data_IF_766652179225
#
_entry.id   IF_766652179225
#
_cell.length_a   1.000
_cell.length_b   1.000
_cell.length_c   1.000
_cell.angle_alpha   90.00
_cell.angle_beta   90.00
_cell.angle_gamma   90.00
#
_symmetry.space_group_name_H-M   'P 1'
#
loop_
_entity.id
_entity.type
_entity.pdbx_description
1 polymer ?
#
# COMPACT_ATOMS: atom_id res chain seq x y z
N UNK A 1 -23.05 19.27 8.43
CA UNK A 1 -22.06 18.82 9.51
C UNK A 1 -23.12 17.85 10.51
N UNK A 2 -22.77 16.58 11.00
CA UNK A 2 -23.44 15.89 12.02
C UNK A 2 -21.75 15.03 12.79
N UNK A 3 -22.10 15.00 13.96
CA UNK A 3 -20.63 14.49 14.92
C UNK A 3 -21.43 13.11 15.48
N UNK A 4 -20.53 12.08 14.60
CA UNK A 4 -21.19 11.02 15.23
C UNK A 4 -20.28 10.80 16.37
N UNK A 5 -20.75 10.67 17.60
CA UNK A 5 -19.78 10.56 18.57
C UNK A 5 -20.43 8.76 19.22
N UNK A 6 -19.52 7.89 18.85
CA UNK A 6 -19.60 6.52 19.32
C UNK A 6 -18.79 6.23 20.74
N UNK A 7 -19.54 6.13 21.50
CA UNK A 7 -19.60 6.02 22.75
C UNK A 7 -18.75 4.58 23.27
N UNK A 8 -17.78 4.24 24.19
CA UNK A 8 -17.30 2.93 24.11
C UNK A 8 -17.85 3.05 25.57
N UNK A 9 -19.02 2.31 25.85
CA UNK A 9 -18.98 1.44 27.44
C UNK A 9 -17.73 0.63 27.79
N UNK A 10 -17.28 1.08 28.87
CA UNK A 10 -15.98 0.33 29.77
C UNK A 10 -17.00 -0.38 30.91
N UNK A 11 -17.07 -1.69 30.47
CA UNK A 11 -18.00 -2.67 31.50
C UNK A 11 -16.68 -3.17 32.81
N UNK A 12 -16.79 -2.47 33.70
CA UNK A 12 -15.81 -3.07 34.43
C UNK A 12 -17.02 -4.24 35.15
N UNK A 13 -16.27 -5.40 35.30
CA UNK A 13 -16.68 -6.77 35.87
C UNK A 13 -16.01 -6.95 36.92
N UNK A 14 -16.60 -6.93 38.40
CA UNK A 14 -15.87 -7.04 39.94
C UNK A 14 -16.08 -8.28 39.95
N UNK A 15 -15.32 -9.11 40.33
CA UNK A 15 -15.04 -10.74 40.94
C UNK A 15 -14.94 -10.35 42.07
N UNK A 16 -15.86 -10.80 43.22
CA UNK A 16 -16.49 -11.28 44.47
C UNK A 16 -16.15 -12.67 44.42
N UNK A 17 -15.19 -13.28 45.14
CA UNK A 17 -14.88 -14.16 46.19
C UNK A 17 -15.45 -14.71 46.97
N UNK A 18 -15.99 -15.18 47.17
CA UNK A 18 -16.48 -16.39 49.03
C UNK A 18 -16.68 -17.66 48.63
N UNK A 19 -16.21 -18.17 49.25
CA UNK A 19 -15.46 -19.17 49.76
C UNK A 19 -16.48 -20.20 50.94
N UNK A 20 -16.81 -21.00 50.96
CA UNK A 20 -17.64 -21.95 51.80
C UNK A 20 -17.88 -22.83 51.68
N UNK A 21 -17.40 -23.83 52.57
CA UNK A 21 -17.53 -25.57 52.56
C UNK A 21 -18.91 -26.15 53.04
N UNK A 22 -18.52 -27.35 52.68
CA UNK A 22 -19.16 -28.81 52.42
C UNK A 22 -20.33 -29.34 53.69
N UNK A 23 -21.47 -30.01 53.50
CA UNK A 23 -21.17 -31.50 53.18
C UNK A 23 -22.53 -32.35 52.30
N UNK A 24 -21.70 -33.32 51.21
CA UNK A 24 -22.69 -34.38 51.65
C UNK A 24 -24.51 -34.41 51.44
N UNK A 25 -24.48 -34.92 50.51
CA UNK A 25 -25.79 -36.55 49.96
C UNK A 25 -26.11 -36.59 48.91
N UNK A 26 -26.09 -37.31 48.67
CA UNK A 26 -26.93 -38.77 47.34
C UNK A 26 -27.56 -38.18 46.56
N UNK A 27 -28.01 -39.11 45.69
CA UNK A 27 -28.74 -39.49 44.65
C UNK A 27 -29.89 -38.50 43.59
N UNK A 28 -29.58 -38.15 42.57
CA UNK A 28 -29.97 -39.09 41.55
C UNK A 28 -30.13 -38.32 40.02
N UNK A 29 -29.64 -39.55 39.14
CA UNK A 29 -29.19 -39.10 37.64
C UNK A 29 -30.78 -38.57 37.22
N UNK A 30 -31.05 -37.34 36.19
CA UNK A 30 -31.60 -37.58 34.51
C UNK A 30 -30.23 -36.74 34.08
N UNK A 31 -30.34 -37.94 32.46
CA UNK A 31 -30.63 -37.25 31.08
C UNK A 31 -29.75 -35.83 30.84
N UNK A 32 -28.49 -35.56 30.40
CA UNK A 32 -28.21 -34.42 29.57
C UNK A 32 -28.92 -33.56 28.90
N UNK A 33 -29.28 -32.49 28.20
CA UNK A 33 -29.35 -32.00 27.36
C UNK A 33 -28.54 -31.63 26.04
N UNK A 34 -28.75 -32.24 24.99
CA UNK A 34 -27.47 -32.43 23.50
C UNK A 34 -27.26 -30.71 23.55
N UNK A 35 -26.01 -30.51 23.66
CA UNK A 35 -25.20 -29.43 23.14
C UNK A 35 -25.29 -29.20 21.94
N UNK A 36 -25.99 -28.91 21.59
CA UNK A 36 -26.27 -28.16 19.87
C UNK A 36 -24.89 -27.21 19.82
N UNK A 37 -23.88 -27.51 19.70
CA UNK A 37 -22.44 -27.13 18.63
C UNK A 37 -23.06 -25.63 18.06
N UNK A 38 -23.17 -24.67 18.24
CA UNK A 38 -23.54 -23.40 17.43
C UNK A 38 -21.80 -23.65 16.48
N UNK A 39 -22.19 -24.52 14.69
CA UNK A 39 -21.47 -24.80 13.94
C UNK A 39 -21.72 -23.09 13.34
N UNK A 40 -22.22 -22.31 13.18
CA UNK A 40 -22.78 -21.44 12.17
C UNK A 40 -21.78 -20.14 12.66
N UNK A 41 -21.34 -20.04 13.15
CA UNK A 41 -20.62 -18.74 13.56
C UNK A 41 -19.39 -18.73 12.45
N UNK A 42 -18.67 -19.15 12.01
CA UNK A 42 -17.29 -19.67 11.64
C UNK A 42 -17.23 -18.94 10.05
N UNK A 43 -18.19 -19.75 9.31
CA UNK A 43 -18.78 -19.70 7.91
C UNK A 43 -19.23 -18.81 7.52
N UNK A 44 -19.89 -17.99 8.32
CA UNK A 44 -21.14 -16.54 8.70
C UNK A 44 -20.20 -15.00 8.25
N UNK A 45 -18.95 -15.77 8.83
CA UNK A 45 -18.04 -14.29 9.65
C UNK A 45 -16.97 -14.64 8.33
N UNK A 46 -16.61 -15.53 7.58
CA UNK A 46 -15.58 -15.87 6.54
C UNK A 46 -16.26 -15.21 5.23
N UNK A 47 -17.25 -15.61 4.93
CA UNK A 47 -18.19 -15.07 3.92
C UNK A 47 -18.52 -13.73 3.97
N UNK A 48 -18.94 -12.84 5.10
CA UNK A 48 -18.90 -11.56 5.31
C UNK A 48 -17.37 -10.80 4.94
N UNK A 49 -16.07 -11.49 5.19
CA UNK A 49 -15.34 -10.86 5.06
C UNK A 49 -14.79 -10.94 3.71
N UNK A 50 -15.22 -12.05 2.94
CA UNK A 50 -14.74 -12.58 1.85
C UNK A 50 -15.50 -11.15 0.48
N UNK A 51 -17.03 -11.02 0.94
CA UNK A 51 -17.89 -9.66 0.14
C UNK A 51 -17.45 -8.69 0.61
N UNK A 52 -16.80 -8.10 1.71
CA UNK A 52 -15.88 -6.76 2.30
C UNK A 52 -14.69 -6.76 1.15
N UNK A 53 -13.92 -7.59 1.04
CA UNK A 53 -12.93 -7.62 0.37
C UNK A 53 -13.27 -7.67 -1.37
N UNK A 54 -13.78 -8.41 -1.34
CA UNK A 54 -14.71 -8.19 -2.71
C UNK A 54 -14.81 -6.48 -2.87
N UNK A 55 -15.66 -5.83 -2.38
CA UNK A 55 -16.00 -4.49 -2.95
C UNK A 55 -14.94 -3.32 -2.76
N UNK A 56 -14.28 -4.00 -1.40
CA UNK A 56 -12.94 -2.78 -1.39
C UNK A 56 -11.92 -2.98 -2.73
N UNK A 57 -11.78 -4.59 -3.11
CA UNK A 57 -11.04 -4.77 -4.31
C UNK A 57 -11.91 -3.77 -5.55
N UNK A 58 -13.66 -3.97 -5.67
CA UNK A 58 -14.15 -3.14 -6.62
C UNK A 58 -13.82 -1.84 -6.69
N UNK A 59 -14.25 -1.13 -5.66
CA UNK A 59 -13.73 0.27 -5.60
C UNK A 59 -12.25 0.63 -5.78
N UNK A 60 -11.09 0.00 -5.46
CA UNK A 60 -9.83 0.50 -5.82
C UNK A 60 -9.60 0.57 -7.30
N UNK A 61 -10.19 -0.68 -7.96
CA UNK A 61 -10.02 -0.84 -9.23
C UNK A 61 -11.03 0.07 -9.74
N UNK A 62 -11.88 0.91 -9.61
CA UNK A 62 -13.07 1.99 -9.94
C UNK A 62 -11.71 3.03 -10.19
N UNK A 63 -11.24 3.15 -8.75
CA UNK A 63 -10.61 4.69 -8.56
C UNK A 63 -9.27 4.86 -9.30
N UNK A 64 -8.85 3.64 -9.44
CA UNK A 64 -7.29 3.20 -10.48
C UNK A 64 -7.74 3.36 -11.54
N UNK A 65 -8.71 3.46 -12.31
CA UNK A 65 -8.82 3.12 -13.83
C UNK A 65 -9.51 4.35 -14.30
N UNK A 66 -10.38 5.21 -13.03
CA UNK A 66 -10.89 6.42 -13.24
C UNK A 66 -10.08 7.52 -14.25
N UNK A 67 -9.15 7.59 -14.87
CA UNK A 67 -8.89 8.55 -15.39
C UNK A 67 -8.33 7.83 -16.78
N UNK A 68 -8.81 6.84 -17.00
CA UNK A 68 -8.50 6.52 -18.37
C UNK A 68 -9.97 6.10 -19.22
N UNK A 69 -9.26 6.83 -20.30
CA UNK A 69 -10.27 6.94 -21.25
C UNK A 69 -10.57 5.27 -22.11
N UNK A 70 -12.40 5.48 -22.76
CA UNK A 70 -12.75 4.36 -22.94
C UNK A 70 -12.23 3.50 -23.53
N UNK A 71 -11.42 4.35 -24.47
CA UNK A 71 -10.65 3.17 -25.70
C UNK A 71 -9.13 2.43 -25.16
N UNK A 72 -9.27 2.97 -23.40
CA UNK A 72 -7.73 2.61 -22.92
C UNK A 72 -7.91 1.55 -21.30
N UNK A 73 -8.59 0.87 -22.23
CA UNK A 73 -9.57 -0.37 -21.22
C UNK A 73 -8.14 -1.00 -21.04
N UNK A 74 -8.48 -1.12 -19.51
CA UNK A 74 -7.62 -2.16 -18.63
C UNK A 74 -8.69 -3.18 -17.55
N UNK A 75 -8.51 -4.50 -17.67
CA UNK A 75 -9.22 -5.68 -17.09
C UNK A 75 -8.82 -5.54 -15.28
N UNK A 76 -9.98 -6.14 -14.91
CA UNK A 76 -9.49 -6.32 -13.46
C UNK A 76 -8.44 -7.29 -13.47
N UNK A 77 -8.40 -8.57 -14.30
CA UNK A 77 -7.29 -9.15 -14.10
C UNK A 77 -5.74 -8.76 -14.40
N UNK A 78 -6.09 -7.33 -15.06
CA UNK A 78 -4.50 -6.85 -15.71
C UNK A 78 -4.37 -5.88 -14.79
N UNK A 79 -5.06 -5.12 -13.88
CA UNK A 79 -5.27 -4.72 -13.36
C UNK A 79 -4.91 -5.17 -12.14
N UNK A 80 -5.16 -6.16 -11.29
CA UNK A 80 -4.51 -7.10 -10.46
C UNK A 80 -3.27 -7.14 -10.39
N UNK A 81 -2.70 -8.03 -11.77
CA UNK A 81 -1.40 -8.34 -12.01
C UNK A 81 -0.31 -6.92 -12.15
N UNK A 82 -0.96 -6.27 -12.58
CA UNK A 82 -0.09 -4.87 -12.96
C UNK A 82 0.20 -4.04 -11.14
N UNK A 83 -0.44 -4.01 -10.45
CA UNK A 83 -0.64 -4.03 -9.28
C UNK A 83 0.30 -4.44 -8.67
N UNK A 84 0.18 -6.03 -8.89
CA UNK A 84 0.98 -7.06 -7.60
C UNK A 84 2.64 -6.59 -8.43
N UNK A 85 2.90 -6.37 -9.69
CA UNK A 85 3.97 -6.33 -10.01
C UNK A 85 4.79 -5.16 -9.79
N UNK A 86 3.92 -3.65 -9.88
CA UNK A 86 4.46 -2.83 -9.16
C UNK A 86 5.02 -2.84 -8.20
N UNK A 87 3.60 -3.13 -7.24
CA UNK A 87 4.80 -2.86 -5.61
C UNK A 87 5.65 -3.96 -5.10
N UNK A 88 5.54 -5.21 -5.87
CA UNK A 88 6.70 -5.86 -5.73
C UNK A 88 8.54 -5.09 -6.25
N UNK A 89 8.23 -4.44 -7.06
CA UNK A 89 8.96 -3.36 -7.40
C UNK A 89 9.03 -2.49 -6.57
N UNK A 90 8.19 -1.42 -6.17
CA UNK A 90 8.67 -1.28 -5.13
C UNK A 90 9.54 -1.46 -3.70
N UNK A 91 9.25 -2.74 -3.31
CA UNK A 91 9.50 -3.72 -2.41
C UNK A 91 10.74 -3.80 -2.34
N UNK A 92 11.38 -4.23 -4.15
CA UNK A 92 12.98 -4.17 -4.32
C UNK A 92 13.53 -2.72 -3.72
N UNK A 93 12.99 -2.08 -4.71
CA UNK A 93 13.74 -0.73 -4.77
C UNK A 93 13.52 -0.30 -3.08
N UNK A 94 12.83 -0.59 -1.90
CA UNK A 94 13.03 -0.18 -0.89
C UNK A 94 14.61 -1.08 -0.52
N UNK A 95 15.02 -2.18 -0.81
CA UNK A 95 16.31 -2.96 -0.55
C UNK A 95 17.27 -2.12 -1.28
N UNK A 96 17.17 -1.53 -2.29
CA UNK A 96 18.12 -1.15 -3.09
C UNK A 96 18.45 0.38 -2.60
N UNK A 97 17.44 1.09 -2.16
CA UNK A 97 17.42 2.29 -1.17
C UNK A 97 18.39 2.10 -0.13
N UNK A 98 18.25 0.76 0.49
CA UNK A 98 18.57 0.63 2.04
C UNK A 98 20.47 0.46 1.50
N UNK A 99 20.85 -0.18 0.74
CA UNK A 99 22.09 -0.44 0.26
C UNK A 99 22.60 1.02 -0.41
N UNK A 100 22.37 1.31 -0.71
CA UNK A 100 22.59 2.82 -1.54
C UNK A 100 22.90 2.54 -3.16
N UNK A 101 22.69 1.19 -3.58
CA UNK A 101 22.96 0.40 -4.68
C UNK A 101 22.36 0.94 -5.51
N UNK A 102 23.17 1.67 -6.71
CA UNK A 102 23.03 2.70 -7.66
C UNK A 102 22.84 2.07 -8.89
N UNK A 103 23.55 0.84 -8.87
CA UNK A 103 23.65 -0.26 -10.08
C UNK A 103 22.31 -1.07 -10.45
N UNK A 104 21.71 -1.04 -9.40
CA UNK A 104 20.76 -2.43 -9.10
C UNK A 104 19.38 -1.26 -9.35
N UNK A 105 19.82 -0.16 -8.73
CA UNK A 105 18.22 1.06 -8.68
C UNK A 105 18.38 1.18 -10.23
N UNK A 106 19.39 1.37 -10.94
CA UNK A 106 19.31 2.07 -12.47
C UNK A 106 18.93 0.78 -13.18
N UNK A 107 18.72 -0.52 -12.90
CA UNK A 107 17.85 -1.90 -13.20
C UNK A 107 16.86 -1.50 -13.27
N UNK A 108 15.95 -0.71 -12.26
CA UNK A 108 14.37 -0.30 -12.28
C UNK A 108 14.44 0.85 -13.34
N UNK A 109 14.93 1.65 -13.75
CA UNK A 109 14.79 2.96 -13.95
C UNK A 109 14.57 2.55 -15.67
N UNK A 110 13.64 3.21 -16.26
CA UNK A 110 13.37 3.42 -17.56
C UNK A 110 14.61 4.41 -18.63
N UNK A 111 14.55 3.61 -19.68
CA UNK A 111 15.91 4.32 -20.33
C UNK A 111 15.68 5.66 -20.86
N UNK A 112 14.41 6.60 -20.78
CA UNK A 112 14.50 7.72 -21.56
C UNK A 112 14.64 8.58 -20.05
N UNK A 113 14.51 7.86 -18.71
CA UNK A 113 14.95 8.95 -17.74
C UNK A 113 16.62 8.56 -17.15
N UNK A 114 16.98 7.48 -17.60
CA UNK A 114 18.71 7.56 -17.36
C UNK A 114 19.24 8.33 -18.35
N UNK A 115 18.89 8.35 -19.39
CA UNK A 115 19.48 9.29 -20.84
C UNK A 115 19.51 10.84 -20.40
N UNK A 116 17.87 11.23 -19.92
CA UNK A 116 17.61 12.52 -19.25
C UNK A 116 18.66 12.90 -18.16
N UNK A 117 18.87 12.07 -17.12
CA UNK A 117 20.00 12.72 -15.96
C UNK A 117 21.36 11.90 -16.26
N UNK A 118 21.67 11.43 -17.66
CA UNK A 118 22.85 11.67 -17.81
C UNK A 118 23.53 12.29 -18.09
N UNK A 119 22.93 13.69 -18.61
CA UNK A 119 23.05 15.08 -19.43
C UNK A 119 23.29 15.64 -17.93
N UNK A 120 24.40 16.49 -17.88
CA UNK A 120 24.59 17.81 -17.05
C UNK A 120 23.91 18.84 -16.81
N UNK A 121 23.59 18.93 -18.02
CA UNK A 121 22.74 20.22 -18.19
C UNK A 121 21.21 19.82 -17.08
N UNK A 122 20.66 18.88 -17.13
CA UNK A 122 19.28 18.64 -16.27
C UNK A 122 20.14 18.30 -15.29
N UNK A 123 20.90 17.60 -14.46
CA UNK A 123 21.68 17.34 -13.53
C UNK A 123 21.60 18.73 -12.54
N UNK A 124 22.05 19.97 -13.07
CA UNK A 124 22.03 21.05 -13.06
C UNK A 124 20.97 21.61 -12.72
N UNK A 125 19.70 21.59 -13.25
CA UNK A 125 18.58 22.28 -12.89
C UNK A 125 18.17 21.34 -11.99
N UNK A 126 18.06 20.02 -11.50
CA UNK A 126 17.86 19.55 -10.58
C UNK A 126 18.67 20.10 -9.46
N UNK A 127 19.53 20.13 -8.94
CA UNK A 127 20.70 20.91 -7.92
C UNK A 127 20.09 22.69 -7.80
N UNK A 128 20.07 23.00 -8.77
CA UNK A 128 19.33 24.92 -8.55
C UNK A 128 18.02 24.40 -7.56
N UNK A 129 17.15 23.24 -7.93
CA UNK A 129 15.71 23.28 -7.06
C UNK A 129 16.27 22.52 -5.98
N UNK A 130 17.06 21.75 -4.99
CA UNK A 130 17.69 21.50 -4.20
C UNK A 130 17.12 22.63 -2.78
N UNK A 131 16.52 22.17 -1.97
CA UNK A 131 16.21 23.33 -0.53
C UNK A 131 17.99 23.45 0.05
N UNK A 132 18.78 22.13 0.49
CA UNK A 132 20.12 21.97 0.79
C UNK A 132 21.14 22.76 -0.62
N UNK A 133 21.48 23.99 -0.48
CA UNK A 133 22.70 24.25 -1.45
C UNK A 133 23.43 23.91 -1.21
N UNK A 134 24.21 22.92 -0.15
CA UNK A 134 25.26 22.38 0.19
C UNK A 134 25.56 21.17 -0.93
N UNK A 135 24.48 20.34 -1.35
CA UNK A 135 24.57 19.36 -1.87
C UNK A 135 25.36 19.30 -3.47
N UNK A 136 26.00 18.68 -3.81
CA UNK A 136 26.60 19.06 -5.09
C UNK A 136 26.06 17.37 -5.77
N UNK A 137 25.41 18.38 -7.06
CA UNK A 137 25.50 17.00 -8.07
C UNK A 137 26.49 16.56 -9.18
N UNK A 138 26.64 15.63 -9.26
CA UNK A 138 27.66 15.01 -10.34
C UNK A 138 27.35 14.28 -11.17
N UNK A 139 25.93 13.48 -10.98
CA UNK A 139 25.47 12.83 -12.23
C UNK A 139 24.28 11.79 -11.63
N UNK A 140 23.87 11.03 -11.82
CA UNK A 140 22.55 10.39 -11.59
C UNK A 140 22.53 9.18 -10.40
N UNK A 141 24.06 9.47 -10.01
CA UNK A 141 24.10 8.44 -8.52
C UNK A 141 23.98 9.33 -7.89
N UNK A 142 24.18 10.64 -7.57
CA UNK A 142 23.76 11.73 -6.71
C UNK A 142 22.51 12.08 -6.78
N UNK A 143 22.10 12.10 -8.53
CA UNK A 143 20.61 11.91 -7.28
C UNK A 143 19.90 11.34 -6.89
N UNK A 144 20.40 9.84 -7.54
CA UNK A 144 19.78 8.45 -6.50
C UNK A 144 19.90 8.78 -4.83
N UNK A 145 21.14 9.10 -4.62
CA UNK A 145 21.58 9.25 -2.78
C UNK A 145 20.77 10.20 -2.13
N UNK A 146 20.96 11.13 -3.51
CA UNK A 146 20.40 12.86 -2.55
C UNK A 146 18.96 13.51 -2.61
N UNK A 147 18.25 12.81 -3.93
CA UNK A 147 17.17 12.76 -4.17
C UNK A 147 16.17 11.70 -4.08
N UNK A 148 16.12 10.68 -4.77
CA UNK A 148 15.41 9.80 -5.11
C UNK A 148 15.20 9.40 -3.44
N UNK A 149 16.22 8.65 -2.81
CA UNK A 149 16.28 7.75 -1.73
C UNK A 149 15.52 9.18 -0.38
N UNK A 150 15.98 10.09 -0.19
CA UNK A 150 15.30 10.95 0.40
C UNK A 150 13.43 11.13 0.10
N UNK A 151 13.22 10.93 -0.56
CA UNK A 151 11.90 11.23 -0.81
C UNK A 151 11.28 10.37 -0.67
N UNK A 152 11.38 9.31 -0.80
CA UNK A 152 10.65 7.63 -1.32
C UNK A 152 11.20 6.47 0.09
N UNK A 153 12.58 6.49 0.49
CA UNK A 153 12.51 5.76 1.38
C UNK A 153 11.58 5.84 2.85
N UNK A 154 11.11 4.61 3.57
CA UNK A 154 10.34 4.96 4.33
C UNK A 154 8.94 5.05 4.02
N UNK A 155 8.39 5.13 2.34
CA UNK A 155 7.30 5.78 2.12
C UNK A 155 6.64 4.83 2.22
N UNK A 156 4.89 4.82 2.24
CA UNK A 156 3.82 3.70 2.00
C UNK A 156 2.97 3.69 0.87
N UNK A 157 3.11 2.85 0.07
CA UNK A 157 2.25 3.00 -1.14
C UNK A 157 0.61 2.72 -0.78
N UNK A 158 -0.47 3.25 -0.61
CA UNK A 158 -1.77 2.66 -0.73
C UNK A 158 -2.44 2.30 -1.84
N UNK A 159 -2.24 3.02 -2.60
CA UNK A 159 -2.79 3.01 -4.36
C UNK A 159 -2.21 3.27 -5.47
N UNK A 160 -2.60 2.29 -6.55
CA UNK A 160 -2.03 2.68 -7.59
C UNK A 160 -3.03 3.31 -8.87
N UNK A 161 -2.68 3.92 -9.74
CA UNK A 161 -3.82 5.11 -10.28
C UNK A 161 -2.93 4.86 -11.63
N UNK A 162 -3.60 4.42 -12.68
CA UNK A 162 -3.40 4.51 -14.09
C UNK A 162 -3.70 6.10 -14.25
N UNK A 163 -2.41 6.59 -15.66
CA UNK A 163 -2.15 8.23 -16.42
C UNK A 163 -3.07 7.49 -17.76
N UNK A 164 -2.35 6.51 -17.90
CA UNK A 164 -2.81 5.64 -18.86
C UNK A 164 -2.72 4.40 -19.07
N UNK A 165 -3.44 3.06 -20.44
CA UNK A 165 -2.52 2.05 -20.12
C UNK A 165 -1.15 1.23 -19.56
N UNK A 166 -0.52 1.78 -20.06
CA UNK A 166 0.75 2.33 -19.88
C UNK A 166 2.15 2.78 -18.94
N UNK A 167 0.92 3.88 -18.13
CA UNK A 167 1.37 4.78 -17.72
C UNK A 167 0.86 4.89 -15.88
N UNK A 168 1.67 4.56 -14.98
CA UNK A 168 0.80 4.51 -13.47
C UNK A 168 1.26 5.01 -12.97
N UNK A 169 1.12 5.63 -11.35
CA UNK A 169 1.41 6.51 -10.68
C UNK A 169 1.29 5.40 -8.60
N UNK A 170 2.46 5.32 -8.46
CA UNK A 170 1.82 4.58 -7.00
C UNK A 170 2.06 5.85 -5.91
N UNK A 171 0.84 5.92 -5.18
CA UNK A 171 0.37 7.29 -4.10
C UNK A 171 0.62 6.60 -2.95
N UNK A 172 0.10 7.76 -1.77
CA UNK A 172 -0.53 7.49 -1.10
C UNK A 172 -1.67 8.38 -0.48
N UNK A 173 -2.68 7.40 -0.92
CA UNK A 173 -3.57 8.68 0.23
C UNK A 173 -3.41 8.94 1.25
N UNK A 174 -3.81 10.29 1.69
CA UNK A 174 -3.69 10.95 3.31
C UNK A 174 -5.14 10.21 3.99
N UNK A 175 -5.33 10.88 4.94
CA UNK A 175 -6.60 10.79 6.41
C UNK A 175 -7.43 12.16 5.84
N UNK A 176 -6.72 13.29 5.44
CA UNK A 176 -7.27 14.22 4.54
C UNK A 176 -8.06 13.97 3.27
N UNK A 177 -7.65 13.12 2.89
CA UNK A 177 -8.41 12.29 1.24
C UNK A 177 -7.00 13.34 0.28
N UNK A 178 -6.05 13.77 0.36
CA UNK A 178 -4.75 14.70 -0.04
C UNK A 178 -3.74 13.51 -0.78
N UNK A 179 -3.69 13.41 -2.09
CA UNK A 179 -2.88 12.64 -2.92
C UNK A 179 -1.58 12.81 -2.77
N UNK A 180 -0.18 12.41 -2.31
CA UNK A 180 0.87 12.12 -2.72
C UNK A 180 1.76 10.87 -2.96
N UNK A 181 2.24 11.87 -4.51
CA UNK A 181 2.57 11.12 -5.67
C UNK A 181 4.29 10.19 -5.28
N UNK A 182 4.80 9.40 -4.98
CA UNK A 182 5.80 9.17 -4.31
C UNK A 182 6.55 8.41 -5.77
N UNK A 183 6.21 7.65 -6.91
CA UNK A 183 6.70 6.93 -7.80
C UNK A 183 5.79 7.20 -8.74
N UNK A 184 6.01 7.12 -10.36
CA UNK A 184 5.79 7.37 -12.00
C UNK A 184 6.24 5.76 -12.50
N UNK A 185 5.14 4.93 -12.99
CA UNK A 185 6.07 3.86 -13.56
C UNK A 185 5.50 4.21 -14.95
N UNK A 186 6.13 3.62 -15.87
CA UNK A 186 5.83 3.22 -17.43
C UNK A 186 5.90 1.66 -17.68
N UNK A 187 4.94 1.41 -18.96
CA UNK A 187 5.36 -0.16 -19.03
C UNK A 187 5.79 -0.16 -20.27
N UNK A 188 6.84 -0.95 -20.57
CA UNK A 188 7.74 -0.59 -22.03
C UNK A 188 8.04 -2.74 -22.08
N UNK A 189 7.78 -2.79 -23.19
CA UNK A 189 7.51 -4.42 -23.54
C UNK A 189 6.99 -5.22 -22.71
N UNK A 190 5.74 -5.05 -22.16
CA UNK A 190 4.89 -5.87 -20.76
C UNK A 190 5.82 -5.68 -19.24
N UNK A 191 6.86 -5.05 -19.38
CA UNK A 191 7.73 -4.62 -18.37
C UNK A 191 7.28 -3.70 -17.76
N UNK A 192 7.26 -2.94 -16.20
CA UNK A 192 7.38 -1.83 -15.45
C UNK A 192 8.26 -1.30 -15.18
N UNK A 193 9.18 -0.06 -15.63
CA UNK A 193 9.87 1.08 -14.85
C UNK A 193 9.66 2.13 -14.25
N UNK A 194 10.55 2.25 -13.26
CA UNK A 194 10.27 3.26 -12.64
C UNK A 194 10.59 4.76 -14.10
N UNK A 195 9.63 5.89 -13.46
CA UNK A 195 10.07 6.86 -14.85
C UNK A 195 9.98 7.94 -13.81
N UNK A 196 11.16 8.76 -14.01
CA UNK A 196 11.96 9.59 -13.24
C UNK A 196 11.21 11.09 -13.32
N UNK A 197 10.82 12.14 -12.99
CA UNK A 197 9.84 13.23 -13.02
C UNK A 197 10.98 14.19 -14.02
N UNK A 198 10.90 14.94 -14.96
CA UNK A 198 11.80 16.09 -15.41
C UNK A 198 11.35 16.77 -14.87
N UNK A 199 12.71 18.09 -14.57
CA UNK A 199 12.88 19.51 -13.86
C UNK A 199 12.91 20.13 -15.15
#
# INVERSE_FOLDING_TARGET
>A
MKKIYILFALILGVCLVSCGSTPVEEKAKPEAPVEKETKTSVDEVELINEEVKAEEDEEEYLRSTQALSAEELVTKDEFSEDKAEILRIIKELQKVMEKEDVEDWLSYVDTASKNFYSNPANIRKVQKKLPNKAIVLNGIGDYFKYVFIPSRKNREITEIRYISKTNTKAVQVNEDHSITRYYQFIKVNGKWYVQLDRV
#
